data_IF_779179436803
#
_entry.id   IF_779179436803
#
_cell.length_a   1.000
_cell.length_b   1.000
_cell.length_c   1.000
_cell.angle_alpha   90.00
_cell.angle_beta   90.00
_cell.angle_gamma   90.00
#
_symmetry.space_group_name_H-M   'P 1'
#
loop_
_entity.id
_entity.type
_entity.pdbx_description
1 polymer ?
#
# COMPACT_ATOMS: atom_id res chain seq x y z
N UNK A 1 47.96 -31.02 -27.58
CA UNK A 1 46.77 -31.22 -26.49
C UNK A 1 47.19 -30.50 -25.23
N UNK A 2 46.09 -29.58 -25.60
CA UNK A 2 45.92 -28.02 -24.58
C UNK A 2 44.98 -29.25 -23.53
N UNK A 3 45.52 -28.91 -22.26
CA UNK A 3 44.73 -29.39 -21.14
C UNK A 3 44.19 -28.29 -20.79
N UNK A 4 42.71 -28.16 -20.89
CA UNK A 4 41.95 -26.90 -20.79
C UNK A 4 42.13 -26.04 -19.38
N UNK A 5 42.56 -25.25 -18.81
CA UNK A 5 42.89 -24.49 -17.39
C UNK A 5 42.15 -24.90 -16.98
N UNK A 6 42.33 -25.77 -15.51
CA UNK A 6 41.37 -25.99 -14.85
C UNK A 6 40.93 -24.27 -13.82
N UNK A 7 41.58 -23.53 -14.18
CA UNK A 7 40.80 -22.17 -14.08
C UNK A 7 39.98 -21.53 -14.60
N UNK A 8 40.00 -22.06 -15.66
CA UNK A 8 38.38 -22.06 -16.58
C UNK A 8 37.27 -22.61 -16.29
N UNK A 9 37.39 -23.63 -15.88
CA UNK A 9 36.19 -24.50 -15.51
C UNK A 9 35.90 -24.05 -13.82
N UNK A 10 36.66 -23.99 -12.92
CA UNK A 10 36.27 -23.34 -11.57
C UNK A 10 35.99 -21.67 -11.96
N UNK A 11 36.35 -21.06 -13.03
CA UNK A 11 35.95 -19.30 -13.21
C UNK A 11 34.11 -19.74 -13.59
N UNK A 12 34.22 -20.41 -14.57
CA UNK A 12 32.74 -20.75 -14.73
C UNK A 12 31.97 -21.54 -13.90
N UNK A 13 31.75 -22.26 -13.38
CA UNK A 13 31.36 -23.63 -12.14
C UNK A 13 30.91 -23.26 -11.40
N UNK A 14 31.81 -21.74 -10.95
CA UNK A 14 31.53 -20.89 -9.24
C UNK A 14 30.68 -20.04 -9.85
N UNK A 15 29.85 -19.57 -11.17
CA UNK A 15 29.22 -18.92 -11.47
C UNK A 15 27.91 -18.76 -10.04
N UNK A 16 28.06 -18.84 -8.97
CA UNK A 16 27.10 -18.47 -7.65
C UNK A 16 26.01 -17.17 -8.42
N UNK A 17 24.74 -17.75 -9.08
CA UNK A 17 23.69 -16.46 -8.93
C UNK A 17 23.16 -15.83 -7.73
N UNK A 18 23.14 -15.30 -7.53
CA UNK A 18 22.45 -14.73 -5.88
C UNK A 18 21.38 -15.44 -5.51
N UNK A 19 20.15 -16.03 -6.68
CA UNK A 19 19.34 -16.88 -6.80
C UNK A 19 19.47 -18.32 -6.37
N UNK A 20 20.76 -19.06 -6.59
CA UNK A 20 21.49 -20.21 -6.44
C UNK A 20 21.58 -20.85 -4.69
N UNK A 21 21.79 -19.41 -3.92
CA UNK A 21 22.06 -19.46 -2.44
C UNK A 21 21.24 -19.92 -1.48
N UNK A 22 19.46 -20.01 -1.36
CA UNK A 22 18.86 -19.86 -0.85
C UNK A 22 18.41 -18.70 -0.26
N UNK A 23 18.90 -17.30 -0.46
CA UNK A 23 18.46 -16.45 -0.61
C UNK A 23 17.53 -15.57 -1.65
N UNK A 24 16.47 -16.33 -1.08
CA UNK A 24 15.14 -15.96 -1.94
C UNK A 24 15.12 -14.21 -1.46
N UNK A 25 15.66 -13.68 -3.06
CA UNK A 25 14.99 -12.29 -3.69
C UNK A 25 13.55 -12.43 -2.71
N UNK A 26 13.38 -11.97 -2.04
CA UNK A 26 12.06 -11.34 -1.86
C UNK A 26 11.60 -10.57 -2.77
N UNK A 27 11.07 -10.85 -4.07
CA UNK A 27 10.70 -10.51 -4.71
C UNK A 27 9.18 -10.89 -3.86
N UNK A 28 8.69 -9.63 -2.83
CA UNK A 28 7.62 -9.25 -2.34
C UNK A 28 6.54 -9.82 -3.78
N UNK A 29 6.10 -10.57 -3.92
CA UNK A 29 5.55 -11.05 -5.51
C UNK A 29 4.88 -9.64 -5.53
N UNK A 30 5.50 -8.70 -6.53
CA UNK A 30 3.89 -7.42 -6.62
C UNK A 30 2.66 -7.53 -7.13
N UNK A 31 2.47 -8.51 -7.76
CA UNK A 31 1.11 -8.97 -7.64
C UNK A 31 0.69 -8.79 -6.47
N UNK A 32 1.03 -9.84 -5.73
CA UNK A 32 0.59 -10.36 -3.96
C UNK A 32 0.53 -9.04 -3.15
N UNK A 33 1.59 -8.61 -3.01
CA UNK A 33 1.81 -7.10 -2.67
C UNK A 33 0.56 -6.34 -2.88
N UNK A 34 0.78 -5.72 -4.08
CA UNK A 34 -0.30 -5.09 -4.98
C UNK A 34 -1.97 -5.47 -4.92
N UNK A 35 -2.05 -6.31 -5.00
CA UNK A 35 -3.86 -6.81 -4.96
C UNK A 35 -3.49 -6.71 -3.20
N UNK A 36 -3.20 -7.02 -2.23
CA UNK A 36 -3.95 -6.67 -0.73
C UNK A 36 -3.51 -5.45 -0.57
N UNK A 37 -3.10 -4.59 -0.93
CA UNK A 37 -2.80 -3.20 -0.86
C UNK A 37 -3.84 -2.35 -1.57
N UNK A 38 -3.92 -2.95 -2.50
CA UNK A 38 -5.12 -2.42 -3.23
C UNK A 38 -6.50 -2.82 -2.94
N UNK A 39 -6.86 -3.44 -2.63
CA UNK A 39 -8.27 -4.06 -1.81
C UNK A 39 -7.94 -3.31 -0.68
N UNK A 40 -6.85 -3.15 0.41
CA UNK A 40 -7.14 -2.24 1.39
C UNK A 40 -7.66 -0.32 1.20
N UNK A 41 -7.12 0.23 0.38
CA UNK A 41 -7.37 1.20 -0.35
C UNK A 41 -8.85 1.11 -0.89
N UNK A 42 -9.13 0.20 -1.10
CA UNK A 42 -10.41 0.11 -1.83
C UNK A 42 -11.21 0.27 -0.49
N UNK A 43 -11.35 -0.61 0.17
CA UNK A 43 -12.29 -0.47 1.32
C UNK A 43 -12.12 0.88 1.98
N UNK A 44 -10.92 1.12 2.48
CA UNK A 44 -10.34 2.36 3.08
C UNK A 44 -11.58 3.68 2.17
N UNK A 45 -11.41 3.75 1.23
CA UNK A 45 -12.19 4.85 0.42
C UNK A 45 -13.71 4.84 0.68
N UNK A 46 -13.98 3.57 0.18
CA UNK A 46 -15.29 3.41 0.44
C UNK A 46 -16.21 3.26 1.90
N UNK A 47 -15.33 2.97 2.92
CA UNK A 47 -16.20 3.26 4.76
C UNK A 47 -15.83 5.04 4.76
N UNK A 48 -15.03 5.72 4.28
CA UNK A 48 -14.52 7.26 4.19
C UNK A 48 -15.85 7.53 3.94
N UNK A 49 -16.18 7.30 2.19
CA UNK A 49 -17.18 7.69 1.50
C UNK A 49 -18.66 7.64 2.35
N UNK A 50 -18.97 5.99 3.11
CA UNK A 50 -20.37 5.85 3.90
C UNK A 50 -20.12 6.74 4.85
N UNK A 51 -18.77 7.08 5.70
CA UNK A 51 -19.20 8.17 6.49
C UNK A 51 -19.78 9.33 6.70
N UNK A 52 -18.84 9.84 5.15
CA UNK A 52 -19.31 11.62 4.97
C UNK A 52 -20.83 11.07 4.34
N UNK A 53 -21.58 9.89 3.90
CA UNK A 53 -22.87 10.08 3.45
C UNK A 53 -23.70 10.31 5.25
N UNK A 54 -23.49 9.21 5.47
CA UNK A 54 -24.11 9.49 7.27
C UNK A 54 -24.12 10.46 8.32
N UNK A 55 -22.78 11.08 8.50
CA UNK A 55 -22.55 12.28 8.75
C UNK A 55 -23.08 13.05 8.16
N UNK A 56 -23.34 13.88 6.64
CA UNK A 56 -23.85 14.11 5.82
C UNK A 56 -25.53 14.35 5.98
N UNK A 57 -26.20 12.80 6.22
CA UNK A 57 -27.57 13.04 6.64
C UNK A 57 -27.85 13.31 8.37
N UNK A 58 -26.72 13.43 8.93
CA UNK A 58 -26.75 14.13 10.33
C UNK A 58 -26.81 15.10 10.65
N UNK A 59 -26.20 15.80 9.64
CA UNK A 59 -26.26 17.30 9.52
C UNK A 59 -27.70 17.78 9.29
N UNK A 60 -28.11 17.37 7.86
CA UNK A 60 -29.18 17.72 7.54
C UNK A 60 -30.23 17.38 8.69
N UNK A 61 -30.16 16.85 9.57
CA UNK A 61 -31.11 16.35 10.66
C UNK A 61 -31.39 16.70 11.53
N UNK A 62 -30.27 17.39 11.85
CA UNK A 62 -30.18 18.01 13.11
C UNK A 62 -30.72 19.13 13.69
N UNK A 63 -31.72 19.46 12.90
CA UNK A 63 -32.94 20.73 13.20
C UNK A 63 -32.70 22.13 14.34
N UNK A 64 -31.44 22.22 14.41
CA UNK A 64 -31.06 23.01 14.77
C UNK A 64 -30.23 22.91 16.50
N UNK A 65 -30.00 21.68 16.81
CA UNK A 65 -29.14 21.09 18.15
C UNK A 65 -27.63 21.13 17.26
N UNK A 66 -27.43 21.96 18.42
CA UNK A 66 -25.96 22.65 18.20
C UNK A 66 -24.90 21.14 18.31
N UNK A 67 -25.09 20.04 19.20
CA UNK A 67 -24.48 19.26 19.61
C UNK A 67 -24.64 17.97 18.52
N UNK A 68 -25.57 17.92 17.64
CA UNK A 68 -25.62 17.05 16.66
C UNK A 68 -24.91 17.95 14.89
N UNK A 69 -25.47 19.16 15.24
CA UNK A 69 -24.53 19.84 14.35
C UNK A 69 -22.88 19.58 14.21
N UNK A 70 -22.41 19.97 15.46
CA UNK A 70 -21.00 20.22 15.39
C UNK A 70 -20.28 18.56 15.51
N UNK A 71 -20.95 17.18 15.99
CA UNK A 71 -20.67 15.79 15.59
C UNK A 71 -21.20 15.49 14.21
N UNK A 72 -22.25 15.92 13.75
CA UNK A 72 -21.88 15.62 11.64
C UNK A 72 -20.30 16.49 11.29
N UNK A 73 -20.38 17.78 11.77
CA UNK A 73 -18.94 18.15 11.54
C UNK A 73 -17.67 17.42 11.57
N UNK A 74 -17.67 17.38 12.79
CA UNK A 74 -16.48 16.51 13.24
C UNK A 74 -16.12 15.28 12.75
N UNK A 75 -17.48 14.53 12.62
CA UNK A 75 -17.31 13.24 11.70
C UNK A 75 -16.75 13.32 10.10
N UNK A 76 -17.48 14.62 9.44
CA UNK A 76 -16.80 14.93 8.03
C UNK A 76 -15.40 15.07 8.38
N UNK A 77 -14.75 15.96 9.03
CA UNK A 77 -13.80 16.31 9.08
C UNK A 77 -12.65 15.14 9.26
N UNK A 78 -12.94 14.08 10.38
CA UNK A 78 -12.32 12.78 10.35
C UNK A 78 -12.31 11.97 8.96
N UNK A 79 -13.42 12.17 8.14
CA UNK A 79 -13.48 11.21 7.06
C UNK A 79 -12.45 11.80 5.86
N UNK A 80 -12.60 13.05 6.05
CA UNK A 80 -11.52 13.89 5.10
C UNK A 80 -10.53 13.88 5.34
N UNK A 81 -9.60 14.07 6.79
CA UNK A 81 -8.51 13.33 7.25
C UNK A 81 -7.84 12.12 6.82
N UNK A 82 -9.13 11.29 6.97
CA UNK A 82 -8.57 9.63 6.49
C UNK A 82 -8.36 9.57 5.07
N UNK A 83 -9.46 9.81 4.62
CA UNK A 83 -8.63 10.16 2.54
C UNK A 83 -7.55 10.63 2.39
N UNK A 84 -7.08 11.55 3.31
CA UNK A 84 -5.69 11.85 3.01
C UNK A 84 -4.95 11.83 3.23
N UNK A 85 -5.09 10.84 4.68
CA UNK A 85 -4.02 9.75 4.78
C UNK A 85 -4.19 8.30 4.25
N UNK A 86 -5.12 7.77 3.23
CA UNK A 86 -5.15 6.76 2.60
C UNK A 86 -3.94 7.10 1.03
N UNK A 87 -4.39 8.50 0.79
CA UNK A 87 -3.79 9.12 -0.43
C UNK A 87 -2.34 9.06 0.05
N UNK A 88 -1.72 9.68 1.11
CA UNK A 88 -0.34 9.01 1.77
C UNK A 88 0.23 8.46 1.84
N UNK A 89 -0.72 7.28 2.24
CA UNK A 89 -0.18 5.29 2.24
C UNK A 89 0.21 5.13 0.74
N UNK A 90 -1.11 5.37 0.11
CA UNK A 90 -0.51 4.92 -1.69
C UNK A 90 0.72 5.42 -1.74
N UNK A 91 1.33 7.12 -1.97
CA UNK A 91 2.86 7.55 -2.16
C UNK A 91 3.92 7.21 -1.43
N UNK A 92 3.62 6.45 -0.07
CA UNK A 92 4.69 5.97 0.97
C UNK A 92 4.73 4.64 -0.25
N UNK A 93 3.68 4.01 -0.25
CA UNK A 93 4.08 2.39 -1.06
C UNK A 93 5.14 2.27 -1.80
N UNK A 94 4.52 2.80 -2.98
CA UNK A 94 4.87 3.42 -4.02
C UNK A 94 6.60 3.64 -3.76
N UNK A 95 6.94 4.45 -3.01
CA UNK A 95 7.95 4.91 -2.62
C UNK A 95 8.99 3.65 -2.62
N UNK A 96 8.35 2.85 -1.08
CA UNK A 96 8.83 1.74 -0.56
C UNK A 96 9.29 0.79 -1.62
N UNK A 97 8.39 0.86 -2.41
CA UNK A 97 8.46 -0.33 -4.16
C UNK A 97 9.49 0.20 -4.86
N UNK A 98 10.36 1.12 -4.59
CA UNK A 98 10.82 1.92 -6.14
C UNK A 98 10.43 2.45 -7.30
N UNK A 99 8.97 1.92 -7.22
CA UNK A 99 7.93 2.90 -8.34
C UNK A 99 8.56 4.26 -8.53
N UNK A 100 8.90 4.98 -7.93
CA UNK A 100 9.03 6.47 -7.97
C UNK A 100 10.85 6.74 -7.69
#
# INVERSE_FOLDING_TARGET
MMVPNVWSWFANSIKINPQDIGVERVNASDATLAGVLGTVYFWAGAIAVLIIVIAGMLYVTANGDSNRIERAKNAILYAVVGLIVVMFAFVITQFVLGAI
#
